data_IF_073292623081
#
_entry.id   IF_073292623081
#
_cell.length_a   1.000
_cell.length_b   1.000
_cell.length_c   1.000
_cell.angle_alpha   90.00
_cell.angle_beta   90.00
_cell.angle_gamma   90.00
#
_symmetry.space_group_name_H-M   'P 1'
#
loop_
_entity.id
_entity.type
_entity.pdbx_description
1 polymer ?
#
# COMPACT_ATOMS: atom_id res chain seq x y z
N UNK A 1 0.25 -30.43 -2.85
CA UNK A 1 -1.45 -30.32 -2.48
C UNK A 1 -2.42 -28.99 -3.59
N UNK A 2 -2.84 -29.44 -4.22
CA UNK A 2 -3.43 -28.38 -5.53
C UNK A 2 -4.99 -27.47 -5.05
N UNK A 3 -4.96 -26.84 -5.57
CA UNK A 3 -6.56 -25.71 -4.60
C UNK A 3 -7.66 -27.17 -4.71
N UNK A 4 -7.76 -27.98 -5.74
CA UNK A 4 -8.79 -28.78 -5.72
C UNK A 4 -8.74 -29.71 -4.67
N UNK A 5 -7.38 -30.47 -4.06
CA UNK A 5 -7.10 -30.94 -2.97
C UNK A 5 -7.50 -30.65 -1.71
N UNK A 6 -6.86 -30.04 -1.63
CA UNK A 6 -7.80 -28.83 0.10
C UNK A 6 -8.83 -28.29 -0.23
N UNK A 7 -9.55 -28.45 -1.43
CA UNK A 7 -11.08 -28.29 -2.20
C UNK A 7 -11.63 -29.93 -1.08
N UNK A 8 -11.28 -30.95 -1.51
CA UNK A 8 -11.98 -32.15 -1.31
C UNK A 8 -11.61 -32.43 0.28
N UNK A 9 -10.36 -32.01 0.75
CA UNK A 9 -9.91 -32.55 2.03
C UNK A 9 -10.97 -31.24 3.03
N UNK A 10 -11.05 -30.12 3.15
CA UNK A 10 -11.68 -29.40 3.74
C UNK A 10 -13.67 -29.50 3.48
N UNK A 11 -14.05 -29.99 2.13
CA UNK A 11 -15.41 -30.15 2.14
C UNK A 11 -15.69 -31.45 2.70
N UNK A 12 -14.73 -32.49 2.86
CA UNK A 12 -14.94 -33.70 3.86
C UNK A 12 -14.73 -33.38 4.69
N UNK A 13 -13.68 -32.38 5.47
CA UNK A 13 -13.44 -32.19 7.41
C UNK A 13 -15.27 -31.73 8.05
N UNK A 14 -15.63 -30.59 6.77
CA UNK A 14 -16.43 -29.63 7.25
C UNK A 14 -18.13 -30.21 6.45
N UNK A 15 -18.80 -30.62 5.93
CA UNK A 15 -19.69 -31.48 5.07
C UNK A 15 -19.69 -32.88 4.63
N UNK A 16 -18.63 -34.06 5.02
CA UNK A 16 -18.85 -35.23 4.29
C UNK A 16 -19.50 -36.00 5.46
N UNK A 17 -19.50 -35.85 6.63
CA UNK A 17 -20.73 -36.24 7.17
C UNK A 17 -22.30 -36.37 7.26
N UNK A 18 -22.44 -35.31 5.99
CA UNK A 18 -23.87 -35.18 5.79
C UNK A 18 -24.38 -35.56 4.57
N UNK A 19 -23.57 -35.87 3.73
CA UNK A 19 -23.00 -36.60 2.47
C UNK A 19 -23.77 -38.09 2.30
N UNK A 20 -24.56 -38.21 1.62
CA UNK A 20 -25.15 -39.83 1.38
C UNK A 20 -24.43 -40.61 0.77
N UNK A 21 -23.57 -40.21 -0.18
CA UNK A 21 -22.65 -40.45 -1.04
C UNK A 21 -21.10 -40.30 -1.22
N UNK A 22 -20.66 -40.93 -0.83
CA UNK A 22 -19.15 -40.38 -0.43
C UNK A 22 -18.18 -41.05 -2.15
N UNK A 23 -18.43 -42.02 -2.47
CA UNK A 23 -17.58 -42.90 -4.22
C UNK A 23 -17.80 -41.65 -5.04
N UNK A 24 -18.78 -41.37 -5.56
CA UNK A 24 -19.21 -40.08 -6.37
C UNK A 24 -19.46 -39.34 -5.99
N UNK A 25 -19.19 -38.12 -5.22
CA UNK A 25 -18.66 -37.41 -4.17
C UNK A 25 -18.03 -36.27 -4.98
N UNK A 26 -17.33 -36.66 -5.55
CA UNK A 26 -16.07 -35.57 -6.02
C UNK A 26 -16.20 -35.65 -7.99
N UNK A 27 -16.86 -36.62 -8.20
CA UNK A 27 -16.86 -36.86 -9.47
C UNK A 27 -17.04 -35.63 -10.84
N UNK A 28 -16.39 -35.47 -11.56
CA UNK A 28 -16.58 -34.55 -12.71
C UNK A 28 -17.35 -34.53 -13.67
N UNK A 29 -17.59 -33.27 -13.99
CA UNK A 29 -19.16 -33.61 -15.50
C UNK A 29 -18.56 -34.47 -16.60
N UNK A 30 -18.99 -35.07 -17.05
CA UNK A 30 -18.10 -35.67 -18.28
C UNK A 30 -18.39 -34.50 -19.42
N UNK A 31 -18.52 -33.39 -19.53
CA UNK A 31 -19.14 -32.13 -20.26
C UNK A 31 -17.54 -31.14 -20.07
N UNK A 32 -17.02 -31.14 -18.68
CA UNK A 32 -16.33 -30.05 -18.13
C UNK A 32 -15.19 -30.64 -17.13
N UNK A 33 -14.57 -29.93 -16.57
CA UNK A 33 -13.55 -29.57 -15.36
C UNK A 33 -13.94 -29.79 -14.06
N UNK A 34 -15.37 -29.13 -14.21
CA UNK A 34 -16.53 -28.91 -13.16
C UNK A 34 -17.05 -30.02 -12.17
N UNK A 35 -17.74 -30.19 -10.96
CA UNK A 35 -17.93 -30.72 -10.10
C UNK A 35 -19.35 -31.28 -10.91
N UNK A 36 -19.58 -32.52 -10.94
CA UNK A 36 -20.52 -33.07 -11.51
C UNK A 36 -22.37 -32.82 -10.60
N UNK A 37 -22.03 -32.81 -9.04
CA UNK A 37 -22.71 -32.66 -7.87
C UNK A 37 -23.25 -31.06 -8.08
N UNK A 38 -24.47 -30.33 -7.75
CA UNK A 38 -24.65 -28.99 -8.10
C UNK A 38 -24.22 -28.37 -6.98
N UNK A 39 -24.08 -29.27 -5.79
CA UNK A 39 -23.73 -28.76 -4.29
C UNK A 39 -22.32 -28.36 -4.16
N UNK A 40 -22.06 -29.85 -4.51
CA UNK A 40 -20.15 -29.55 -4.43
C UNK A 40 -19.77 -28.82 -5.69
N UNK A 41 -19.84 -28.57 -6.61
CA UNK A 41 -19.96 -27.63 -7.54
C UNK A 41 -19.99 -26.23 -7.18
N UNK A 42 -21.43 -25.41 -6.87
CA UNK A 42 -21.40 -24.01 -6.24
C UNK A 42 -20.66 -23.99 -4.80
N UNK A 43 -20.30 -24.86 -3.87
CA UNK A 43 -19.21 -24.94 -2.82
C UNK A 43 -17.73 -24.86 -2.93
N UNK A 44 -16.78 -25.49 -4.02
CA UNK A 44 -15.72 -25.19 -5.12
C UNK A 44 -15.59 -23.91 -5.50
N UNK A 45 -16.97 -22.90 -6.66
CA UNK A 45 -17.17 -21.82 -6.88
C UNK A 45 -16.73 -21.09 -5.90
N UNK A 46 -17.49 -20.98 -5.02
CA UNK A 46 -17.44 -19.87 -3.71
C UNK A 46 -16.37 -20.26 -3.33
N UNK A 47 -15.75 -21.22 -2.90
CA UNK A 47 -14.24 -21.15 -2.45
C UNK A 47 -13.07 -21.19 -2.74
N UNK A 48 -13.23 -21.26 -4.11
CA UNK A 48 -12.27 -20.95 -5.25
C UNK A 48 -12.59 -18.95 -5.30
N UNK A 49 -13.15 -18.66 -5.42
CA UNK A 49 -13.43 -16.92 -5.34
C UNK A 49 -13.31 -15.85 -3.98
N UNK A 50 -12.90 -17.19 -2.72
CA UNK A 50 -12.76 -16.74 -1.48
C UNK A 50 -11.27 -16.87 -1.22
N UNK A 51 -10.72 -17.88 -2.16
CA UNK A 51 -9.24 -18.27 -2.36
C UNK A 51 -8.56 -17.21 -2.69
N UNK A 52 -8.83 -17.25 -3.94
CA UNK A 52 -8.29 -15.38 -4.57
C UNK A 52 -8.44 -14.89 -4.00
N UNK A 53 -10.17 -14.01 -3.58
CA UNK A 53 -9.83 -13.02 -2.86
C UNK A 53 -8.94 -12.98 -1.84
N UNK A 54 -8.81 -14.06 -0.92
CA UNK A 54 -7.61 -13.99 -0.03
C UNK A 54 -5.97 -14.11 -0.68
N UNK A 55 -5.77 -14.64 -1.46
CA UNK A 55 -4.59 -14.70 -2.55
C UNK A 55 -4.71 -12.92 -2.67
N UNK A 56 -5.24 -12.36 -3.15
CA UNK A 56 -5.16 -11.01 -3.76
C UNK A 56 -5.02 -9.88 -2.31
N UNK A 57 -5.59 -10.28 -1.30
CA UNK A 57 -5.43 -9.28 0.00
C UNK A 57 -3.92 -9.92 0.54
N UNK A 58 -3.22 -10.89 0.26
CA UNK A 58 -2.19 -11.09 0.98
C UNK A 58 -0.68 -10.83 -0.39
N UNK A 59 -0.89 -10.59 -1.52
CA UNK A 59 -0.14 -9.82 -2.69
C UNK A 59 -0.21 -8.89 -2.39
N UNK A 60 -1.73 -8.14 -2.03
CA UNK A 60 -1.24 -6.37 -2.02
C UNK A 60 -0.91 -6.06 -0.59
N UNK A 61 -1.00 -6.74 0.21
CA UNK A 61 -0.15 -6.84 1.81
C UNK A 61 1.38 -6.57 1.86
N UNK A 62 1.70 -7.58 0.87
CA UNK A 62 3.29 -7.83 0.20
C UNK A 62 4.14 -6.81 0.08
N UNK A 63 2.99 -6.12 -1.38
CA UNK A 63 3.50 -4.83 -1.96
C UNK A 63 3.34 -4.02 -1.23
N UNK A 64 2.72 -3.29 0.07
CA UNK A 64 2.44 -2.69 0.74
C UNK A 64 3.70 -2.46 1.79
N UNK A 65 3.90 -3.89 2.59
CA UNK A 65 5.04 -4.44 3.53
C UNK A 65 6.39 -3.66 2.50
N UNK A 66 6.40 -4.16 1.42
CA UNK A 66 7.92 -4.12 0.65
C UNK A 66 8.35 -2.67 0.83
N UNK A 67 6.90 -1.85 0.58
CA UNK A 67 6.98 -0.40 0.30
C UNK A 67 7.29 0.19 1.46
N UNK A 68 6.61 -0.09 2.42
CA UNK A 68 6.82 0.65 3.88
C UNK A 68 8.20 0.31 4.28
N UNK A 69 9.08 -0.94 4.18
CA UNK A 69 10.23 -1.31 4.52
C UNK A 69 11.62 -0.30 3.67
N UNK A 70 10.67 -0.27 1.97
CA UNK A 70 11.81 0.48 1.45
C UNK A 70 12.17 1.78 2.21
N UNK A 71 11.02 2.77 1.98
CA UNK A 71 10.77 4.20 2.70
C UNK A 71 11.35 4.07 4.12
N UNK A 72 11.19 2.76 5.21
CA UNK A 72 11.76 2.96 6.27
C UNK A 72 13.36 2.95 5.92
N UNK A 73 13.97 2.23 5.04
CA UNK A 73 15.65 1.97 4.78
C UNK A 73 15.87 3.52 4.48
N UNK A 74 15.12 4.11 3.46
CA UNK A 74 15.38 5.41 2.96
C UNK A 74 15.93 6.93 4.43
N UNK A 75 14.76 6.87 5.23
CA UNK A 75 14.40 7.24 6.29
C UNK A 75 15.69 7.06 7.13
N UNK A 76 16.06 5.62 7.58
CA UNK A 76 17.32 5.33 8.32
C UNK A 76 18.56 5.94 8.06
N UNK A 77 18.59 5.47 6.21
CA UNK A 77 19.95 6.44 5.75
C UNK A 77 20.11 7.80 6.33
N UNK A 78 19.34 8.35 5.69
CA UNK A 78 19.05 9.94 5.79
C UNK A 78 19.18 10.52 7.75
N UNK A 79 18.43 9.49 8.47
CA UNK A 79 18.88 9.46 9.79
C UNK A 79 20.22 9.41 10.75
N UNK A 80 20.77 8.34 9.87
CA UNK A 80 22.05 7.81 10.14
C UNK A 80 23.27 8.98 9.36
N UNK A 81 23.17 9.39 8.73
CA UNK A 81 24.03 10.65 7.72
C UNK A 81 23.83 12.14 8.45
N UNK A 82 22.47 12.42 8.60
CA UNK A 82 22.39 13.52 9.59
C UNK A 82 23.31 13.17 10.87
N UNK A 83 23.09 12.15 12.21
CA UNK A 83 23.64 11.87 12.94
C UNK A 83 25.46 11.87 13.13
N UNK A 84 25.77 11.62 12.01
CA UNK A 84 26.98 11.21 11.82
C UNK A 84 27.67 12.75 11.33
N UNK A 85 27.12 13.82 10.91
CA UNK A 85 27.00 14.80 10.79
C UNK A 85 26.91 15.96 12.12
N UNK A 86 26.16 15.54 12.88
CA UNK A 86 26.20 16.18 14.29
C UNK A 86 27.50 16.04 15.25
N UNK A 87 27.37 15.07 14.93
CA UNK A 87 29.00 13.85 15.44
C UNK A 87 29.99 15.16 15.21
N UNK A 88 29.88 15.28 14.12
CA UNK A 88 31.17 16.00 13.53
C UNK A 88 31.10 16.98 14.07
N UNK A 89 30.28 17.57 13.47
CA UNK A 89 30.02 19.31 14.19
C UNK A 89 30.44 19.45 15.39
N UNK A 90 29.97 18.58 16.73
CA UNK A 90 30.37 18.18 17.92
C UNK A 90 31.81 18.56 18.18
N UNK A 91 32.62 17.69 17.55
CA UNK A 91 33.75 16.85 17.38
C UNK A 91 34.59 18.77 17.60
N UNK A 92 34.25 18.79 15.82
CA UNK A 92 35.03 20.36 15.73
C UNK A 92 34.23 21.13 16.80
N UNK A 93 33.67 21.81 17.25
CA UNK A 93 33.35 22.46 18.26
C UNK A 93 34.22 22.25 19.56
N UNK A 94 34.21 21.07 20.09
CA UNK A 94 34.77 20.55 21.32
C UNK A 94 36.58 21.00 21.32
N UNK A 95 36.84 20.92 19.68
CA UNK A 95 38.02 20.85 19.36
C UNK A 95 38.58 22.49 19.61
N UNK A 96 37.53 23.18 19.05
CA UNK A 96 37.48 24.56 19.14
C UNK A 96 37.63 25.52 20.72
N UNK A 97 36.68 24.82 20.98
CA UNK A 97 36.58 25.31 22.76
C UNK A 97 38.35 25.02 23.33
N UNK A 98 38.39 23.98 23.03
CA UNK A 98 39.39 23.04 23.86
C UNK A 98 40.89 23.99 23.55
N UNK A 99 40.90 24.62 22.58
CA UNK A 99 42.29 25.23 21.95
C UNK A 99 43.17 24.41 21.06
N UNK A 100 42.65 23.09 21.28
CA UNK A 100 43.92 22.03 20.78
C UNK A 100 43.80 21.86 18.74
N UNK A 101 43.66 22.55 17.82
CA UNK A 101 43.98 23.13 16.59
C UNK A 101 43.51 24.13 16.46
N UNK A 102 43.85 25.15 15.70
CA UNK A 102 43.67 26.23 14.99
C UNK A 102 44.64 26.60 13.56
N UNK A 103 43.97 26.95 12.73
CA UNK A 103 42.68 27.15 12.01
C UNK A 103 42.13 26.10 10.43
N UNK A 104 41.36 24.92 11.19
CA UNK A 104 40.86 23.99 9.80
C UNK A 104 40.35 24.53 9.39
N UNK A 105 39.96 25.58 8.01
CA UNK A 105 38.59 25.31 7.08
C UNK A 105 37.97 25.67 7.97
N UNK A 106 37.30 26.91 8.54
CA UNK A 106 35.37 27.09 8.56
C UNK A 106 34.98 26.66 7.27
N UNK A 107 35.75 26.69 6.11
CA UNK A 107 34.83 26.55 4.29
C UNK A 107 34.46 25.15 4.76
N UNK A 108 35.35 24.14 5.03
CA UNK A 108 35.36 22.62 5.01
C UNK A 108 33.72 22.37 6.13
N UNK A 109 33.46 23.11 7.06
CA UNK A 109 32.70 22.79 7.84
C UNK A 109 31.64 23.30 7.05
N UNK A 110 31.47 24.32 6.66
CA UNK A 110 30.37 25.15 5.95
C UNK A 110 30.36 24.52 5.19
N UNK A 111 30.79 24.09 4.09
CA UNK A 111 30.73 22.89 3.06
C UNK A 111 29.83 21.66 3.86
N UNK A 112 30.19 20.67 4.63
CA UNK A 112 29.73 19.81 5.35
C UNK A 112 28.17 20.35 5.76
N UNK A 113 27.93 21.51 6.16
CA UNK A 113 26.68 22.08 7.02
C UNK A 113 25.70 22.78 5.63
N UNK A 114 26.11 23.54 4.85
CA UNK A 114 25.57 23.98 3.46
C UNK A 114 25.21 22.46 2.99
N UNK A 115 25.43 21.20 2.56
CA UNK A 115 25.50 20.39 1.93
C UNK A 115 24.32 19.46 2.69
N UNK A 116 24.00 19.32 3.66
CA UNK A 116 23.30 18.80 4.66
C UNK A 116 22.09 19.47 5.44
N UNK A 117 22.42 20.41 5.44
CA UNK A 117 21.16 21.53 6.62
C UNK A 117 19.89 21.70 5.47
N UNK A 118 20.13 21.82 4.29
CA UNK A 118 18.94 22.90 3.79
C UNK A 118 18.13 21.17 2.80
N UNK A 119 18.27 20.36 3.35
CA UNK A 119 17.07 19.17 2.42
C UNK A 119 17.59 17.73 3.06
N UNK A 120 15.82 17.00 3.09
CA UNK A 120 15.72 16.14 3.86
C UNK A 120 14.92 15.37 2.82
N UNK A 121 15.90 15.18 1.44
CA UNK A 121 14.55 14.32 0.08
C UNK A 121 14.07 13.20 1.13
N UNK A 122 14.23 12.18 1.67
CA UNK A 122 13.35 11.56 2.03
C UNK A 122 12.30 11.45 3.19
N UNK A 123 12.33 12.61 3.99
CA UNK A 123 11.59 13.01 4.90
C UNK A 123 10.46 13.91 3.77
N UNK A 124 10.93 14.98 2.87
CA UNK A 124 10.56 15.11 2.62
C UNK A 124 8.96 14.39 1.14
N UNK A 125 10.04 13.42 0.48
CA UNK A 125 9.59 12.42 -0.23
C UNK A 125 8.34 11.38 0.96
N UNK A 126 8.93 11.23 1.79
CA UNK A 126 7.89 10.56 2.82
C UNK A 126 6.75 11.47 3.50
N UNK A 127 6.65 12.57 4.06
CA UNK A 127 5.61 13.64 3.95
C UNK A 127 4.76 13.96 2.69
N UNK A 128 5.40 14.23 1.51
CA UNK A 128 4.50 14.36 0.26
C UNK A 128 3.61 12.94 0.08
N UNK A 129 3.78 11.53 0.39
CA UNK A 129 3.21 10.55 0.22
C UNK A 129 2.24 10.36 1.32
N UNK A 130 2.36 10.61 2.57
CA UNK A 130 1.72 10.78 3.40
C UNK A 130 0.60 11.83 3.28
N UNK A 131 0.50 13.00 2.55
CA UNK A 131 -0.31 14.13 2.09
C UNK A 131 -1.30 13.42 0.57
N UNK A 132 -0.37 12.62 -0.35
CA UNK A 132 -1.40 12.30 -0.97
C UNK A 132 -1.90 11.01 -0.21
N UNK A 133 -1.70 10.28 0.37
CA UNK A 133 -2.46 9.17 0.67
C UNK A 133 -4.00 9.47 1.69
N UNK A 134 -3.64 10.85 2.25
CA UNK A 134 -4.90 11.35 2.78
C UNK A 134 -5.96 12.15 1.59
N UNK A 135 -5.46 12.32 0.42
CA UNK A 135 -6.39 12.45 -0.56
C UNK A 135 -6.47 11.42 -1.67
N UNK A 136 -5.68 10.32 -1.38
CA UNK A 136 -6.51 9.07 -1.87
C UNK A 136 -7.38 8.45 -0.75
N UNK A 137 -7.79 8.65 0.20
CA UNK A 137 -8.85 8.40 1.21
C UNK A 137 -10.01 9.11 0.93
N UNK A 138 -9.93 10.77 0.69
CA UNK A 138 -10.94 11.57 -0.06
C UNK A 138 -11.39 11.22 -1.12
N UNK A 139 -10.40 10.57 -2.25
CA UNK A 139 -10.89 10.17 -3.58
C UNK A 139 -11.82 9.25 -3.48
N UNK A 140 -11.35 7.85 -2.88
CA UNK A 140 -12.33 7.05 -1.75
C UNK A 140 -13.79 7.50 -1.56
N UNK A 141 -13.86 8.27 -0.72
CA UNK A 141 -15.28 8.70 -0.57
C UNK A 141 -16.18 9.42 -1.31
N UNK A 142 -15.16 10.13 -2.54
CA UNK A 142 -15.92 10.46 -3.53
C UNK A 142 -16.43 9.54 -4.26
N UNK A 143 -15.60 8.80 -4.58
CA UNK A 143 -16.22 6.96 -5.35
C UNK A 143 -17.23 6.82 -4.45
N UNK A 144 -17.06 6.80 -3.39
CA UNK A 144 -18.86 6.05 -2.53
C UNK A 144 -19.30 6.72 -2.79
N UNK A 145 -19.76 8.16 -2.49
CA UNK A 145 -21.08 9.01 -2.93
C UNK A 145 -21.41 8.85 -4.28
N UNK A 146 -20.47 8.83 -5.42
CA UNK A 146 -20.80 8.71 -7.12
C UNK A 146 -21.22 6.95 -7.26
N UNK A 147 -20.76 6.77 -6.52
CA UNK A 147 -22.04 4.49 -6.98
C UNK A 147 -22.88 4.68 -6.03
N UNK A 148 -23.13 5.68 -4.68
CA UNK A 148 -24.49 5.59 -3.87
C UNK A 148 -26.05 6.63 -5.15
N UNK A 149 -25.24 7.14 -5.69
CA UNK A 149 -25.80 8.55 -6.61
C UNK A 149 -26.10 7.41 -7.58
N UNK A 150 -25.21 6.53 -8.44
CA UNK A 150 -25.42 5.55 -9.68
C UNK A 150 -26.61 4.41 -9.03
N UNK A 151 -26.53 3.87 -7.87
CA UNK A 151 -27.37 3.20 -7.15
C UNK A 151 -28.74 3.38 -7.71
N UNK A 152 -29.07 5.21 -6.81
CA UNK A 152 -30.16 5.59 -6.53
C UNK A 152 -30.52 6.23 -7.90
N UNK A 153 -30.17 6.06 -8.91
CA UNK A 153 -30.27 6.38 -10.41
C UNK A 153 -30.23 8.01 -10.67
N UNK A 154 -29.84 8.76 -10.19
CA UNK A 154 -29.69 10.35 -9.96
C UNK A 154 -29.10 10.93 -11.04
N UNK A 155 -29.74 11.59 -11.92
CA UNK A 155 -28.88 12.25 -13.22
C UNK A 155 -27.41 12.26 -12.82
N UNK A 156 -26.72 12.26 -14.49
CA UNK A 156 -25.16 12.58 -14.05
C UNK A 156 -25.17 13.94 -14.03
N UNK A 157 -25.97 14.94 -14.60
CA UNK A 157 -25.91 16.54 -14.64
C UNK A 157 -26.64 16.67 -12.88
N UNK A 158 -26.80 16.51 -12.29
CA UNK A 158 -27.09 17.06 -11.09
C UNK A 158 -26.04 17.58 -10.12
N UNK A 159 -25.94 18.68 -9.73
CA UNK A 159 -24.90 19.47 -9.30
C UNK A 159 -24.40 18.48 -8.38
N UNK A 160 -24.99 17.57 -7.42
CA UNK A 160 -24.19 16.92 -6.10
C UNK A 160 -23.36 16.18 -6.75
N UNK A 161 -23.85 15.60 -8.28
CA UNK A 161 -23.11 14.52 -8.71
C UNK A 161 -21.66 15.03 -9.39
N UNK A 162 -22.03 16.40 -10.22
CA UNK A 162 -20.67 17.01 -10.94
C UNK A 162 -19.82 16.96 -9.77
N UNK A 163 -20.01 18.13 -8.74
CA UNK A 163 -19.46 18.32 -7.84
C UNK A 163 -18.63 17.07 -7.08
N UNK A 164 -18.68 16.01 -6.43
CA UNK A 164 -18.24 14.68 -6.29
C UNK A 164 -17.53 13.98 -7.32
N UNK A 165 -17.69 14.30 -8.71
CA UNK A 165 -16.38 13.96 -9.90
C UNK A 165 -15.51 14.91 -9.73
N UNK A 166 -15.63 15.94 -9.72
CA UNK A 166 -14.61 17.32 -9.03
C UNK A 166 -13.91 17.15 -8.16
N UNK A 167 -14.40 16.98 -6.90
CA UNK A 167 -13.41 16.19 -5.87
C UNK A 167 -12.71 14.96 -5.73
N UNK A 168 -13.51 14.15 -6.67
CA UNK A 168 -12.39 12.95 -7.03
C UNK A 168 -11.46 13.04 -8.08
N UNK A 169 -11.82 13.97 -9.13
CA UNK A 169 -10.62 14.10 -9.91
C UNK A 169 -9.10 14.93 -9.49
N UNK A 170 -9.78 16.26 -8.49
CA UNK A 170 -9.15 17.36 -8.35
C UNK A 170 -8.57 16.51 -6.97
N UNK A 171 -8.75 15.44 -6.39
CA UNK A 171 -7.81 14.82 -4.89
C UNK A 171 -6.69 14.18 -5.71
N UNK A 172 -7.80 12.83 -6.54
CA UNK A 172 -6.35 12.32 -7.29
C UNK A 172 -5.04 13.11 -8.25
N UNK A 173 -5.31 14.06 -8.70
CA UNK A 173 -4.34 15.11 -10.00
C UNK A 173 -3.89 15.32 -8.53
N UNK A 174 -4.13 15.83 -7.48
CA UNK A 174 -2.96 16.55 -6.37
C UNK A 174 -2.06 15.45 -5.80
N UNK A 175 -3.00 14.42 -5.86
CA UNK A 175 -1.85 13.47 -5.16
C UNK A 175 -0.94 12.68 -5.99
N UNK A 176 -1.23 12.73 -7.37
CA UNK A 176 -0.26 12.06 -8.59
C UNK A 176 0.60 13.29 -8.65
N UNK A 177 0.40 14.66 -8.20
CA UNK A 177 1.29 15.80 -8.33
C UNK A 177 2.67 15.68 -6.88
N UNK A 178 1.78 15.50 -5.57
CA UNK A 178 2.67 15.16 -4.36
C UNK A 178 3.98 14.26 -4.89
N UNK A 179 3.33 13.30 -5.48
CA UNK A 179 4.50 12.04 -5.41
C UNK A 179 5.32 12.18 -6.70
N UNK A 180 5.19 13.44 -7.44
CA UNK A 180 5.99 13.86 -8.17
C UNK A 180 7.39 14.73 -7.98
N UNK A 181 6.69 15.59 -6.75
CA UNK A 181 7.58 16.62 -5.79
C UNK A 181 7.23 17.72 -6.68
N UNK A 182 6.10 18.23 -7.31
CA UNK A 182 5.48 19.22 -7.49
C UNK A 182 5.02 19.92 -6.57
N UNK A 183 5.38 21.03 -6.03
CA UNK A 183 4.70 21.96 -5.38
C UNK A 183 3.26 22.50 -5.57
N UNK A 184 2.15 21.82 -4.84
CA UNK A 184 0.86 22.36 -4.67
C UNK A 184 0.44 24.07 -5.77
#
# INVERSE_FOLDING_TARGET
>A
MTSREKFEAWYLENWGHTEDDHETLFERCPDGDEYYRLGVRMAHEAWKAAELSSQQKLTDMAVQLANAESKCRDLAAENGEAKKIISECREYFIAGVMNRIRPTNEGYLHNICDTFADETPATDAFLAEVRASELDSLAGVAETMLVKFSNQRCSQDMHEVVGWKMVLQQASNRAAQLRKGAAL
#
